data_IF_301589847398
#
_entry.id   IF_301589847398
#
_cell.length_a   1.000
_cell.length_b   1.000
_cell.length_c   1.000
_cell.angle_alpha   90.00
_cell.angle_beta   90.00
_cell.angle_gamma   90.00
#
_symmetry.space_group_name_H-M   'P 1'
#
loop_
_entity.id
_entity.type
_entity.pdbx_description
1 polymer ?
#
# COMPACT_ATOMS: atom_id res chain seq x y z
N UNK A 1 -15.09 -2.96 13.89
CA UNK A 1 -14.25 -1.97 13.73
C UNK A 1 -13.98 -2.00 12.11
N UNK A 2 -14.02 -1.02 11.64
CA UNK A 2 -14.37 -0.83 10.00
C UNK A 2 -12.66 -0.59 9.82
N UNK A 3 -12.08 -1.09 9.12
CA UNK A 3 -10.34 -0.09 8.67
C UNK A 3 -10.68 0.61 7.07
N UNK A 4 -9.91 1.53 7.65
CA UNK A 4 -9.68 2.85 6.82
C UNK A 4 -8.18 3.46 6.09
N UNK A 5 -7.79 2.79 6.82
CA UNK A 5 -6.20 3.16 6.71
C UNK A 5 -5.30 2.23 6.34
N UNK A 6 -4.10 2.08 5.92
CA UNK A 6 -3.29 0.87 5.65
C UNK A 6 -1.75 1.50 5.71
N UNK A 7 -1.02 1.28 6.15
CA UNK A 7 0.60 1.20 5.83
C UNK A 7 1.16 -0.07 5.68
N UNK A 8 2.10 -0.19 4.33
CA UNK A 8 2.90 -1.19 4.04
C UNK A 8 4.31 -0.97 3.52
N UNK A 9 5.22 -1.75 4.69
CA UNK A 9 6.63 -1.68 4.71
C UNK A 9 7.29 -2.24 3.64
N UNK A 10 7.72 -1.77 2.89
CA UNK A 10 8.16 -2.30 1.64
C UNK A 10 7.69 -2.22 0.19
N UNK A 11 7.98 -1.67 -0.74
CA UNK A 11 7.42 -1.28 -2.09
C UNK A 11 7.80 -2.32 -3.32
N UNK A 12 8.93 -3.65 -2.48
CA UNK A 12 8.86 -4.76 -3.73
C UNK A 12 8.05 -5.29 -4.52
N UNK A 13 8.28 -6.30 -4.75
CA UNK A 13 7.29 -7.35 -6.02
C UNK A 13 6.23 -7.79 -5.14
N UNK A 14 6.18 -7.84 -3.96
CA UNK A 14 4.84 -8.15 -3.09
C UNK A 14 4.27 -7.04 -2.47
N UNK A 15 4.52 -6.29 -1.73
CA UNK A 15 3.99 -5.00 -1.36
C UNK A 15 3.24 -3.96 -1.95
N UNK A 16 4.39 -3.83 -3.33
CA UNK A 16 3.51 -2.50 -4.09
C UNK A 16 2.33 -3.60 -4.63
N UNK A 17 1.84 -4.42 -5.52
CA UNK A 17 1.10 -4.79 -6.09
C UNK A 17 0.13 -5.07 -5.44
N UNK A 18 0.37 -6.02 -3.74
CA UNK A 18 -1.16 -6.22 -3.25
C UNK A 18 -1.72 -4.93 -3.01
N UNK A 19 -0.54 -3.94 -2.48
CA UNK A 19 -1.57 -2.99 -2.07
C UNK A 19 -2.04 -2.02 -3.27
N UNK A 20 -2.07 -2.05 -4.54
CA UNK A 20 -2.20 -1.35 -6.01
C UNK A 20 -4.45 -1.64 -5.75
N UNK A 21 -3.83 -3.68 -5.51
CA UNK A 21 -5.30 -4.12 -5.86
C UNK A 21 -6.24 -4.07 -4.78
N UNK A 22 -5.50 -3.42 -3.43
CA UNK A 22 -6.31 -2.91 -1.98
C UNK A 22 -6.55 -1.90 -2.81
N UNK A 23 -6.30 -0.52 -3.31
CA UNK A 23 -6.31 0.65 -3.27
C UNK A 23 -7.42 0.63 -4.19
N UNK A 24 -7.59 -0.28 -5.29
CA UNK A 24 -7.99 0.01 -6.60
C UNK A 24 -9.62 -0.52 -6.14
N UNK A 25 -9.66 -1.69 -5.19
CA UNK A 25 -11.17 -2.64 -4.97
C UNK A 25 -11.81 -1.95 -3.56
N UNK A 26 -10.90 -1.24 -3.05
CA UNK A 26 -11.66 -0.67 -1.48
C UNK A 26 -10.84 1.30 -1.39
N UNK A 27 -11.62 1.90 -2.51
CA UNK A 27 -11.75 3.07 -2.42
C UNK A 27 -11.64 3.72 -1.37
N UNK A 28 -12.26 3.46 -0.84
CA UNK A 28 -12.78 4.02 0.97
C UNK A 28 -12.13 3.60 1.91
N UNK A 29 -10.42 2.96 1.76
CA UNK A 29 -9.37 2.56 2.00
C UNK A 29 -8.43 3.47 1.57
N UNK A 30 -7.37 4.33 2.69
CA UNK A 30 -6.42 4.67 2.12
C UNK A 30 -5.33 3.93 2.50
N UNK A 31 -4.36 3.63 0.65
CA UNK A 31 -3.61 3.13 1.63
C UNK A 31 -2.03 4.08 1.20
N UNK A 32 -1.37 3.33 2.02
CA UNK A 32 0.35 4.59 2.36
C UNK A 32 1.27 3.03 1.77
N UNK A 33 2.14 3.30 0.44
CA UNK A 33 3.38 2.69 0.53
C UNK A 33 4.57 3.22 1.08
N UNK A 34 5.36 2.60 1.95
CA UNK A 34 6.91 3.22 1.99
C UNK A 34 8.31 2.09 1.86
N UNK A 35 9.03 2.66 1.38
CA UNK A 35 9.97 1.63 1.22
C UNK A 35 11.47 2.90 1.77
N UNK A 36 12.16 2.15 2.43
CA UNK A 36 13.77 3.09 2.79
C UNK A 36 14.45 3.45 1.47
N UNK A 37 14.27 2.80 0.27
CA UNK A 37 15.53 2.90 -0.65
C UNK A 37 14.02 3.99 -1.77
N UNK A 38 14.77 5.40 -1.62
CA UNK A 38 14.52 6.31 -1.92
C UNK A 38 13.78 6.43 -3.85
N UNK A 39 14.84 5.18 -4.43
CA UNK A 39 14.98 5.19 -6.30
C UNK A 39 13.87 4.24 -6.57
N UNK A 40 12.89 3.73 -5.13
CA UNK A 40 12.00 2.57 -5.46
C UNK A 40 10.73 3.43 -5.40
N UNK A 41 10.54 4.15 -4.60
CA UNK A 41 9.15 5.64 -4.69
C UNK A 41 9.21 6.35 -5.58
#
# INVERSE_FOLDING_TARGET
>A
MKITKICCIGAGYVGGPTMAVIAQKCPHIQVTVVDLNEERI
#
